data_IF_048685574993
#
_entry.id   IF_048685574993
#
_cell.length_a   1.000
_cell.length_b   1.000
_cell.length_c   1.000
_cell.angle_alpha   90.00
_cell.angle_beta   90.00
_cell.angle_gamma   90.00
#
_symmetry.space_group_name_H-M   'P 1'
#
loop_
_entity.id
_entity.type
_entity.pdbx_description
1 polymer ?
#
# COMPACT_ATOMS: atom_id res chain seq x y z
N UNK A 1 -11.85 -14.08 -10.65
CA UNK A 1 -11.10 -13.50 -9.63
C UNK A 1 -10.24 -12.42 -10.01
N UNK A 2 -9.87 -11.33 -8.74
CA UNK A 2 -9.68 -10.03 -9.61
C UNK A 2 -8.57 -9.62 -8.08
N UNK A 3 -6.88 -10.29 -8.75
CA UNK A 3 -6.14 -9.97 -7.70
C UNK A 3 -5.51 -8.19 -7.63
N UNK A 4 -6.23 -7.11 -8.41
CA UNK A 4 -6.11 -5.85 -8.06
C UNK A 4 -5.10 -5.05 -8.19
N UNK A 5 -3.87 -6.27 -8.70
CA UNK A 5 -2.35 -6.02 -8.87
C UNK A 5 -1.90 -5.28 -10.36
N UNK A 6 -1.30 -4.35 -10.33
CA UNK A 6 -0.99 -3.18 -11.15
C UNK A 6 0.60 -4.32 -11.26
N UNK A 7 0.98 -4.81 -12.83
CA UNK A 7 2.45 -5.02 -13.13
C UNK A 7 2.68 -5.07 -14.49
N UNK A 8 3.80 -4.76 -14.42
CA UNK A 8 4.17 -5.45 -16.18
C UNK A 8 5.03 -6.09 -16.21
N UNK A 9 4.89 -7.09 -17.40
CA UNK A 9 6.29 -8.16 -17.72
C UNK A 9 7.97 -6.98 -18.56
N UNK A 10 8.71 -7.43 -17.60
CA UNK A 10 9.51 -6.82 -18.09
C UNK A 10 10.12 -7.61 -19.72
N UNK A 11 11.50 -7.04 -20.22
CA UNK A 11 12.14 -7.50 -21.52
C UNK A 11 12.60 -8.64 -20.78
N UNK A 12 13.30 -8.98 -19.97
CA UNK A 12 13.17 -10.80 -19.51
C UNK A 12 12.72 -11.70 -19.06
N UNK A 13 11.56 -11.05 -19.32
CA UNK A 13 10.20 -12.48 -18.89
C UNK A 13 9.34 -12.83 -18.08
N UNK A 14 10.09 -11.43 -17.09
CA UNK A 14 9.66 -11.89 -15.27
C UNK A 14 8.91 -10.28 -15.05
N UNK A 15 7.14 -10.59 -14.24
CA UNK A 15 6.20 -9.92 -14.00
C UNK A 15 6.86 -9.54 -12.58
N UNK A 16 7.01 -7.89 -12.86
CA UNK A 16 7.33 -7.41 -11.67
C UNK A 16 5.59 -6.36 -11.32
N UNK A 17 5.55 -6.51 -9.79
CA UNK A 17 4.56 -6.27 -9.43
C UNK A 17 4.80 -4.26 -8.81
N UNK A 18 3.66 -3.30 -9.76
CA UNK A 18 4.50 -2.45 -9.99
C UNK A 18 3.55 -1.65 -9.08
N UNK A 19 2.03 -1.62 -8.54
CA UNK A 19 1.20 -1.20 -7.62
C UNK A 19 0.33 -1.68 -6.88
N UNK A 20 -0.67 -1.93 -6.13
CA UNK A 20 -1.70 -2.02 -5.58
C UNK A 20 -3.11 -0.90 -5.94
N UNK A 21 -3.79 -1.49 -6.88
CA UNK A 21 -5.08 -0.51 -7.16
C UNK A 21 -5.56 -0.28 -5.80
N UNK A 22 -5.36 -0.92 -4.69
CA UNK A 22 -5.81 -0.55 -3.61
C UNK A 22 -4.66 -0.43 -2.55
N UNK A 23 -4.94 0.86 -1.99
CA UNK A 23 -3.54 1.93 -1.31
C UNK A 23 -3.46 0.60 0.37
N UNK A 24 -2.44 -0.39 -0.53
CA UNK A 24 -2.35 -1.42 0.78
C UNK A 24 -0.95 -1.60 0.58
N UNK A 25 -0.17 -1.18 1.53
CA UNK A 25 1.51 -1.63 1.76
C UNK A 25 1.78 -3.16 2.74
N UNK A 26 2.30 -4.14 1.65
CA UNK A 26 2.84 -5.64 1.79
C UNK A 26 4.32 -5.48 2.46
N UNK A 27 4.09 -5.48 4.37
CA UNK A 27 5.44 -5.69 4.87
C UNK A 27 5.55 -6.75 5.63
N UNK A 28 6.76 -7.59 5.86
CA UNK A 28 6.62 -8.74 7.18
C UNK A 28 6.20 -9.94 6.86
N UNK A 29 5.29 -10.05 5.05
CA UNK A 29 4.74 -11.18 4.98
C UNK A 29 3.36 -10.43 5.40
N UNK A 30 2.72 -9.81 5.90
CA UNK A 30 1.14 -9.17 6.68
C UNK A 30 0.81 -8.15 5.26
N UNK A 31 -0.49 -7.36 5.08
CA UNK A 31 -1.30 -6.31 4.66
C UNK A 31 -1.40 -5.56 5.96
N UNK A 32 -0.75 -4.07 5.14
CA UNK A 32 -1.15 -3.09 6.09
C UNK A 32 -1.93 -1.81 4.71
N UNK A 33 -3.14 -1.52 5.49
CA UNK A 33 -4.06 -0.68 4.94
C UNK A 33 -3.95 0.03 5.44
N UNK A 34 -3.47 1.29 4.51
CA UNK A 34 -3.40 2.89 4.82
C UNK A 34 -4.20 3.73 5.70
N UNK A 35 -5.55 3.39 5.34
CA UNK A 35 -6.93 3.50 6.42
C UNK A 35 -6.87 3.25 7.66
N UNK A 36 -5.93 2.31 7.96
CA UNK A 36 -5.90 1.24 9.50
C UNK A 36 -4.53 2.09 10.34
N UNK A 37 -3.79 3.01 8.94
CA UNK A 37 -2.70 3.39 9.98
C UNK A 37 -3.30 4.92 10.18
N UNK A 38 -3.98 5.69 9.09
CA UNK A 38 -4.03 7.21 8.90
C UNK A 38 -5.45 7.56 9.55
N UNK A 39 -6.46 6.73 9.97
CA UNK A 39 -7.58 6.94 10.67
C UNK A 39 -7.20 7.32 12.44
N UNK A 40 -6.46 6.89 13.03
CA UNK A 40 -5.80 6.50 14.57
C UNK A 40 -4.88 7.86 14.56
N UNK A 41 -3.94 7.88 13.84
CA UNK A 41 -2.56 9.25 13.67
C UNK A 41 -3.97 10.87 13.16
N UNK A 42 -5.04 10.37 12.09
CA UNK A 42 -5.72 11.68 12.16
C UNK A 42 -6.30 12.11 13.26
N UNK A 43 -6.94 11.32 14.57
CA UNK A 43 -7.32 11.82 15.95
C UNK A 43 -6.14 12.00 16.46
N UNK A 44 -4.59 11.70 16.34
CA UNK A 44 -3.96 11.84 17.41
C UNK A 44 -3.44 13.71 17.39
N UNK A 45 -3.70 14.35 18.39
CA UNK A 45 -3.63 15.60 18.54
C UNK A 45 -2.27 15.92 18.13
N UNK A 46 -0.87 14.90 18.07
CA UNK A 46 0.33 15.28 17.90
C UNK A 46 0.42 15.09 16.48
N UNK A 47 -0.06 14.43 15.90
CA UNK A 47 0.03 14.11 14.42
C UNK A 47 -0.37 15.18 13.56
N UNK A 48 -1.32 15.91 14.31
CA UNK A 48 -2.11 17.20 13.33
C UNK A 48 -1.04 18.30 13.08
N UNK A 49 0.18 18.35 13.67
CA UNK A 49 1.11 19.16 13.47
C UNK A 49 2.46 19.16 12.92
N UNK A 50 2.09 18.10 11.94
CA UNK A 50 3.61 17.87 11.48
C UNK A 50 2.79 18.44 10.24
N UNK A 51 4.10 20.05 10.32
CA UNK A 51 4.18 20.72 9.03
C UNK A 51 5.35 20.73 7.81
#
# INVERSE_FOLDING_TARGET
MHTSDLGYIADDGRLYIADRLKAVIITGAENVYSAEVENPLAQDPAAAHAR
#
